data_IF_960911132835
#
_entry.id   IF_960911132835
#
_cell.length_a   1.000
_cell.length_b   1.000
_cell.length_c   1.000
_cell.angle_alpha   90.00
_cell.angle_beta   90.00
_cell.angle_gamma   90.00
#
_symmetry.space_group_name_H-M   'P 1'
#
loop_
_entity.id
_entity.type
_entity.pdbx_description
1 polymer ?
#
# COMPACT_ATOMS: atom_id res chain seq x y z
N UNK A 1 -0.25 15.33 10.47
CA UNK A 1 -0.09 13.72 10.22
C UNK A 1 -0.02 13.58 8.60
N UNK A 2 1.00 12.67 8.26
CA UNK A 2 1.15 12.06 6.67
C UNK A 2 0.38 10.76 6.51
N UNK A 3 -0.62 10.35 6.01
CA UNK A 3 -1.44 9.11 5.50
C UNK A 3 -1.28 8.86 3.97
N UNK A 4 -0.98 7.70 4.07
CA UNK A 4 -0.24 6.78 2.78
C UNK A 4 -1.52 5.50 2.76
N UNK A 5 -2.30 5.79 1.77
CA UNK A 5 -3.57 4.81 1.70
C UNK A 5 -3.10 4.15 0.11
N UNK A 6 -3.69 2.60 -0.09
CA UNK A 6 -3.62 1.90 -0.77
C UNK A 6 -5.37 1.76 -1.27
N UNK A 7 -5.91 1.98 -1.87
CA UNK A 7 -7.44 1.72 -2.38
C UNK A 7 -7.15 0.42 -3.45
N UNK A 8 -7.77 -0.77 -3.02
CA UNK A 8 -7.92 -1.63 -4.12
C UNK A 8 -9.10 -1.45 -5.02
N UNK A 9 -8.88 -1.70 -6.09
CA UNK A 9 -9.81 -1.34 -7.55
C UNK A 9 -10.24 -2.93 -7.42
N UNK A 10 -11.54 -2.72 -8.68
CA UNK A 10 -12.13 -4.53 -9.04
C UNK A 10 -10.86 -4.84 -10.00
N UNK A 11 -10.64 -6.09 -9.48
CA UNK A 11 -9.64 -6.71 -10.87
C UNK A 11 -10.17 -7.36 -12.02
N UNK A 12 -11.65 -7.39 -12.26
CA UNK A 12 -12.40 -7.54 -13.08
C UNK A 12 -12.79 -9.32 -12.78
N UNK A 13 -13.67 -9.74 -13.27
CA UNK A 13 -14.43 -11.06 -13.09
C UNK A 13 -13.04 -11.79 -14.18
N UNK A 14 -13.22 -13.41 -13.83
CA UNK A 14 -13.37 -13.76 -12.22
C UNK A 14 -12.22 -13.77 -11.24
N UNK A 15 -11.54 -12.44 -11.00
CA UNK A 15 -10.92 -11.82 -10.15
C UNK A 15 -11.29 -11.19 -9.57
N UNK A 16 -10.46 -11.13 -7.52
CA UNK A 16 -11.21 -10.21 -6.86
C UNK A 16 -9.71 -9.89 -6.48
N UNK A 17 -9.99 -8.58 -5.31
CA UNK A 17 -8.78 -8.22 -4.75
C UNK A 17 -8.66 -9.01 -3.56
N UNK A 18 -7.53 -9.21 -3.06
CA UNK A 18 -7.45 -10.17 -1.77
C UNK A 18 -6.34 -9.78 -0.79
N UNK A 19 -5.54 -8.64 -0.95
CA UNK A 19 -4.53 -8.09 -0.15
C UNK A 19 -4.11 -6.35 -0.99
N UNK A 20 -3.68 -5.78 -0.06
CA UNK A 20 -3.20 -4.53 -0.33
C UNK A 20 -2.35 -4.15 1.37
N UNK A 21 -1.09 -3.51 0.64
CA UNK A 21 -0.29 -3.05 1.55
C UNK A 21 0.27 -1.45 0.98
N UNK A 22 -0.07 -0.57 2.28
CA UNK A 22 0.67 0.52 2.06
C UNK A 22 1.76 0.56 2.95
N UNK A 23 2.87 1.53 2.54
CA UNK A 23 4.40 1.73 3.23
C UNK A 23 4.73 2.84 3.35
N UNK A 24 5.47 3.81 4.41
CA UNK A 24 5.41 5.22 4.21
C UNK A 24 7.46 4.99 5.06
N UNK A 25 8.02 5.37 4.46
CA UNK A 25 9.40 5.82 5.12
C UNK A 25 9.74 7.46 4.95
N UNK A 26 10.52 8.10 5.97
CA UNK A 26 11.32 9.43 5.12
C UNK A 26 12.50 8.68 4.67
N UNK A 27 12.57 10.27 3.73
CA UNK A 27 13.60 9.76 2.78
C UNK A 27 15.32 9.92 3.57
N UNK A 28 14.86 10.43 4.61
CA UNK A 28 16.60 10.27 5.32
C UNK A 28 16.82 9.35 5.98
N UNK A 29 15.69 8.51 5.99
CA UNK A 29 16.07 7.14 6.63
C UNK A 29 16.15 7.02 8.16
N UNK A 30 15.59 8.68 8.73
CA UNK A 30 15.41 8.72 10.07
C UNK A 30 14.62 8.33 10.67
N UNK A 31 13.46 7.03 10.03
CA UNK A 31 12.46 6.57 10.50
C UNK A 31 12.49 5.28 10.08
N UNK A 32 11.98 4.35 10.74
CA UNK A 32 11.60 3.32 9.96
C UNK A 32 10.31 3.05 9.37
N UNK A 33 11.09 2.08 8.78
CA UNK A 33 9.59 1.80 7.74
C UNK A 33 8.24 1.76 8.29
N UNK A 34 7.39 2.26 8.38
CA UNK A 34 5.92 1.77 8.47
C UNK A 34 5.39 1.49 7.78
N UNK A 35 4.35 -0.12 7.68
CA UNK A 35 3.50 -0.70 6.85
C UNK A 35 2.48 -0.69 7.38
N UNK A 36 1.45 -1.09 6.73
CA UNK A 36 -0.18 -1.50 6.86
C UNK A 36 -1.05 -2.47 5.97
N UNK A 37 -1.83 -3.60 6.16
CA UNK A 37 -2.27 -4.33 5.08
C UNK A 37 -3.60 -4.23 5.17
N UNK A 38 -4.39 -3.88 4.09
CA UNK A 38 -6.06 -4.28 3.94
C UNK A 38 -6.09 -5.52 3.79
N UNK A 39 -7.38 -6.21 3.46
CA UNK A 39 -7.60 -7.63 3.23
C UNK A 39 -8.96 -7.12 2.09
N UNK A 40 -8.94 -8.12 1.51
CA UNK A 40 -9.69 -7.75 0.04
C UNK A 40 -9.99 -6.64 -0.42
N UNK A 41 -11.43 -6.04 -0.55
CA UNK A 41 -11.68 -4.98 -0.70
C UNK A 41 -10.80 -3.27 0.38
N UNK A 42 -11.09 -3.99 0.84
CA UNK A 42 -10.69 -2.92 2.41
C UNK A 42 -9.36 -2.34 1.96
N UNK A 43 -9.12 -1.14 2.17
CA UNK A 43 -7.92 0.06 1.88
C UNK A 43 -6.79 -0.30 3.00
N UNK A 44 -5.57 -0.43 2.37
CA UNK A 44 -4.37 -0.29 3.23
C UNK A 44 -4.42 0.96 3.64
N UNK A 45 -4.19 1.23 4.80
CA UNK A 45 -3.66 2.47 5.25
C UNK A 45 -2.99 2.55 6.51
N UNK A 46 -1.67 3.50 6.26
CA UNK A 46 -0.72 3.94 7.31
C UNK A 46 -0.58 5.57 7.79
N UNK A 47 -0.60 5.75 9.13
CA UNK A 47 -0.88 7.13 9.33
C UNK A 47 1.06 7.03 10.22
N UNK A 48 1.58 7.95 9.54
CA UNK A 48 3.02 8.66 10.24
C UNK A 48 2.89 10.11 10.96
N UNK A 49 3.76 10.49 12.39
CA UNK A 49 3.99 11.89 12.46
C UNK A 49 4.40 12.61 11.23
N UNK A 50 3.60 13.70 11.52
CA UNK A 50 4.11 15.10 10.39
C UNK A 50 5.13 15.47 10.60
N UNK A 51 6.55 15.59 10.30
CA UNK A 51 7.84 16.58 10.07
C UNK A 51 7.66 17.63 9.07
N UNK A 52 7.76 18.68 9.90
CA UNK A 52 8.14 19.57 8.52
C UNK A 52 9.51 19.45 7.75
N UNK A 53 9.64 20.11 6.63
CA UNK A 53 10.33 19.67 5.46
C UNK A 53 11.18 18.37 5.31
N UNK A 54 10.41 17.18 5.97
CA UNK A 54 10.95 16.36 5.45
C UNK A 54 10.05 15.39 4.39
N UNK A 55 10.59 14.49 3.34
CA UNK A 55 10.49 13.81 2.33
C UNK A 55 9.77 12.48 2.62
N UNK A 56 8.58 12.45 2.28
CA UNK A 56 8.25 11.00 2.34
C UNK A 56 8.25 9.82 1.08
N UNK A 57 8.32 8.86 1.52
CA UNK A 57 8.37 8.04 0.24
C UNK A 57 7.79 7.51 0.44
N UNK A 58 6.37 6.89 -0.26
CA UNK A 58 5.54 6.17 -0.36
C UNK A 58 5.75 4.87 -1.09
N UNK A 59 5.25 3.60 -0.46
CA UNK A 59 5.48 2.24 -1.50
C UNK A 59 3.65 1.62 -1.29
N UNK A 60 3.42 0.79 -2.44
CA UNK A 60 2.38 -0.35 -1.96
C UNK A 60 2.78 -1.40 -3.04
N UNK A 61 1.41 -2.17 -2.61
CA UNK A 61 1.24 -3.18 -3.17
C UNK A 61 0.13 -3.97 -3.04
N UNK A 62 -0.30 -4.44 -4.33
CA UNK A 62 -2.07 -4.91 -4.81
C UNK A 62 -1.72 -6.02 -4.90
N UNK A 63 -2.41 -7.18 -4.71
CA UNK A 63 -2.63 -8.52 -5.11
C UNK A 63 -4.14 -8.98 -5.14
N UNK A 64 -4.53 -9.25 -6.07
CA UNK A 64 -5.65 -10.11 -6.59
C UNK A 64 -5.55 -11.57 -6.21
N UNK A 65 -6.67 -12.57 -6.60
CA UNK A 65 -7.02 -13.43 -6.23
C UNK A 65 -8.35 -13.95 -7.39
N UNK A 66 -7.75 -15.55 -7.56
CA UNK A 66 -9.38 -15.94 -8.43
C UNK A 66 -10.08 -15.89 -7.46
N UNK A 67 -11.73 -16.05 -8.43
CA UNK A 67 -12.60 -16.19 -7.45
C UNK A 67 -12.63 -17.69 -6.82
N UNK A 68 -13.31 -18.07 -5.62
CA UNK A 68 -13.26 -19.63 -5.32
C UNK A 68 -12.34 -20.17 -4.73
N UNK A 69 -11.12 -20.03 -5.35
CA UNK A 69 -9.47 -19.98 -4.34
C UNK A 69 -8.99 -19.22 -3.56
N UNK A 70 -8.47 -19.73 -2.19
CA UNK A 70 -7.55 -19.18 -1.60
C UNK A 70 -6.16 -18.32 -1.54
N UNK A 71 -5.90 -19.21 -3.15
CA UNK A 71 -3.87 -18.29 -3.77
C UNK A 71 -4.19 -17.44 -4.62
N UNK A 72 -3.35 -16.45 -3.71
CA UNK A 72 -3.12 -15.25 -4.06
C UNK A 72 -1.87 -15.37 -5.50
N UNK A 73 -2.74 -14.36 -6.31
CA UNK A 73 -1.95 -14.22 -7.79
C UNK A 73 -0.37 -14.31 -7.27
N UNK A 74 0.29 -14.78 -7.87
CA UNK A 74 1.58 -15.05 -7.89
C UNK A 74 2.43 -13.63 -8.26
N UNK A 75 2.07 -12.96 -9.00
CA UNK A 75 2.13 -11.69 -9.58
C UNK A 75 1.42 -10.44 -8.72
N UNK A 76 2.05 -9.93 -7.71
CA UNK A 76 0.90 -8.31 -7.41
C UNK A 76 1.42 -7.25 -8.00
N UNK A 77 0.75 -6.57 -8.23
CA UNK A 77 1.06 -5.28 -8.75
C UNK A 77 1.67 -4.51 -7.53
N UNK A 78 2.98 -3.94 -8.41
CA UNK A 78 4.05 -2.80 -7.46
C UNK A 78 3.46 -1.53 -7.09
N UNK A 79 3.27 -0.86 -6.32
CA UNK A 79 2.44 0.91 -6.58
C UNK A 79 3.76 1.64 -5.85
N UNK A 80 3.92 3.05 -6.59
CA UNK A 80 5.14 3.72 -6.24
C UNK A 80 6.65 3.22 -6.45
N UNK A 81 7.67 3.53 -5.96
CA UNK A 81 7.35 4.59 -5.18
C UNK A 81 7.14 5.90 -5.22
N UNK A 82 6.40 6.40 -4.91
CA UNK A 82 5.97 8.42 -4.81
C UNK A 82 6.81 8.62 -3.70
N UNK A 83 7.36 9.59 -3.70
CA UNK A 83 8.15 11.27 -2.92
C UNK A 83 7.12 12.31 -2.84
N UNK A 84 6.95 12.54 -1.62
CA UNK A 84 6.26 14.06 -1.71
C UNK A 84 7.12 15.04 -0.49
N UNK A 85 7.78 15.76 -0.93
CA UNK A 85 8.20 16.88 -0.04
C UNK A 85 7.02 17.43 0.55
N UNK A 86 6.84 17.51 2.03
CA UNK A 86 5.74 18.16 2.89
C UNK A 86 6.30 18.86 4.08
#
# INVERSE_FOLDING_TARGET
MVSVTVSPDACGAPANPRFSVACVQRQDNASPVQCNQGKGAMPAEVRTPYRPGATYVSTGRGCGGWMGIAEIAPQCQVLGPLSAPL
#
